data_IF_890641043328
#
_entry.id   IF_890641043328
#
_cell.length_a   1.000
_cell.length_b   1.000
_cell.length_c   1.000
_cell.angle_alpha   90.00
_cell.angle_beta   90.00
_cell.angle_gamma   90.00
#
_symmetry.space_group_name_H-M   'P 1'
#
loop_
_entity.id
_entity.type
_entity.pdbx_description
1 polymer ?
#
# COMPACT_ATOMS: atom_id res chain seq x y z
N UNK A 1 15.29 12.63 -2.45
CA UNK A 1 16.60 13.06 -3.04
C UNK A 1 17.08 11.92 -3.47
N UNK A 2 16.76 11.64 -4.59
CA UNK A 2 17.55 9.99 -5.14
C UNK A 2 18.34 10.56 -6.01
N UNK A 3 19.03 11.35 -6.17
CA UNK A 3 20.00 12.13 -7.50
C UNK A 3 21.00 10.87 -7.91
N UNK A 4 22.29 9.92 -6.44
CA UNK A 4 23.31 9.76 -7.06
C UNK A 4 22.94 8.02 -6.83
N UNK A 5 22.27 7.44 -7.29
CA UNK A 5 22.14 6.02 -7.11
C UNK A 5 23.04 5.46 -8.36
N UNK A 6 23.64 4.77 -7.85
CA UNK A 6 24.59 3.52 -9.10
C UNK A 6 24.07 2.63 -9.38
N UNK A 7 23.22 1.96 -10.54
CA UNK A 7 21.90 1.38 -10.62
C UNK A 7 23.32 0.15 -10.78
N UNK A 8 24.24 0.52 -11.99
CA UNK A 8 25.20 -1.15 -11.85
C UNK A 8 25.72 -1.42 -10.82
N UNK A 9 25.88 -0.25 -9.62
CA UNK A 9 26.54 -1.12 -8.21
C UNK A 9 25.67 -1.84 -7.49
N UNK A 10 24.59 -1.29 -7.98
CA UNK A 10 22.96 -1.65 -6.67
C UNK A 10 23.12 -3.12 -7.98
N UNK A 11 22.47 -3.42 -8.79
CA UNK A 11 22.15 -4.58 -9.32
C UNK A 11 23.61 -5.84 -9.28
N UNK A 12 24.89 -4.93 -9.24
CA UNK A 12 26.00 -5.79 -8.64
C UNK A 12 25.62 -6.66 -6.94
N UNK A 13 24.98 -5.54 -6.45
CA UNK A 13 24.74 -5.85 -4.51
C UNK A 13 23.50 -6.91 -4.39
N UNK A 14 22.62 -6.59 -5.69
CA UNK A 14 21.59 -7.99 -5.78
C UNK A 14 21.98 -9.09 -5.67
N UNK A 15 22.77 -9.29 -7.19
CA UNK A 15 23.51 -10.34 -7.24
C UNK A 15 24.44 -10.58 -6.51
N UNK A 16 25.11 -10.42 -5.63
CA UNK A 16 25.72 -11.15 -4.47
C UNK A 16 24.95 -11.27 -3.52
N UNK A 17 23.72 -10.80 -3.28
CA UNK A 17 23.02 -11.12 -1.92
C UNK A 17 21.89 -12.10 -2.23
N UNK A 18 21.59 -12.10 -3.16
CA UNK A 18 20.07 -13.11 -3.66
C UNK A 18 20.65 -14.46 -5.26
N UNK A 19 21.71 -14.33 -5.62
CA UNK A 19 22.05 -15.02 -6.67
C UNK A 19 21.48 -14.40 -8.02
N UNK A 20 20.82 -13.03 -8.15
CA UNK A 20 19.65 -12.47 -9.17
C UNK A 20 19.97 -11.00 -8.95
N UNK A 21 19.83 -10.51 -9.84
CA UNK A 21 19.24 -8.89 -9.88
C UNK A 21 18.04 -8.67 -10.03
N UNK A 22 16.96 -9.67 -10.31
CA UNK A 22 15.70 -9.31 -10.35
C UNK A 22 14.57 -8.64 -9.19
N UNK A 23 15.36 -9.14 -7.99
CA UNK A 23 14.54 -8.82 -6.86
C UNK A 23 13.93 -7.69 -6.57
N UNK A 24 12.97 -7.55 -5.62
CA UNK A 24 12.08 -5.98 -5.29
C UNK A 24 11.67 -6.41 -4.04
N UNK A 25 12.05 -5.88 -3.25
CA UNK A 25 11.89 -5.90 -1.47
C UNK A 25 9.97 -5.32 -1.52
N UNK A 26 9.55 -4.37 -1.97
CA UNK A 26 8.63 -4.00 -2.03
C UNK A 26 7.40 -5.13 -2.51
N UNK A 27 8.20 -6.18 -3.33
CA UNK A 27 6.99 -7.40 -3.15
C UNK A 27 7.08 -8.37 -2.35
N UNK A 28 7.68 -7.74 -0.99
CA UNK A 28 7.57 -8.58 0.21
C UNK A 28 7.19 -7.61 1.02
N UNK A 29 7.45 -6.51 1.09
CA UNK A 29 6.98 -5.38 2.40
C UNK A 29 6.21 -4.29 2.17
N UNK A 30 5.52 -4.00 0.72
CA UNK A 30 4.55 -2.99 0.28
C UNK A 30 3.50 -3.81 0.07
N UNK A 31 2.28 -2.56 0.31
CA UNK A 31 1.01 -3.21 -0.51
C UNK A 31 -0.03 -2.19 -0.32
N UNK A 32 -0.60 -2.30 -1.58
CA UNK A 32 -1.98 -1.33 -1.98
C UNK A 32 -3.06 -2.74 -1.65
N UNK A 33 -3.95 -2.35 -1.21
CA UNK A 33 -5.31 -3.45 -0.64
C UNK A 33 -6.60 -2.41 -0.83
N UNK A 34 -7.48 -2.61 -2.15
CA UNK A 34 -8.55 -2.05 -2.20
C UNK A 34 -9.55 -2.87 -1.32
N UNK A 35 -10.29 -2.66 -0.10
CA UNK A 35 -11.31 -3.24 0.55
C UNK A 35 -12.53 -3.65 -0.24
N UNK A 36 -12.90 -2.76 -0.27
CA UNK A 36 -13.90 -2.42 -0.98
C UNK A 36 -14.60 -3.23 -2.29
N UNK A 37 -13.23 -3.20 -3.35
CA UNK A 37 -13.25 -4.24 -4.19
C UNK A 37 -12.37 -5.35 -4.05
N UNK A 38 -12.04 -6.16 -3.37
CA UNK A 38 -11.32 -7.13 -2.86
C UNK A 38 -9.90 -7.56 -3.66
N UNK A 39 -9.02 -6.42 -3.96
CA UNK A 39 -7.65 -6.21 -5.05
C UNK A 39 -7.04 -5.75 -4.51
N UNK A 40 -5.97 -5.94 -4.81
CA UNK A 40 -4.56 -5.87 -4.12
C UNK A 40 -3.26 -5.61 -5.22
N UNK A 41 -2.52 -5.04 -4.38
CA UNK A 41 -0.90 -4.79 -5.86
C UNK A 41 0.07 -4.48 -4.44
N UNK A 42 1.71 -5.10 -5.38
CA UNK A 42 2.56 -4.85 -4.00
C UNK A 42 3.26 -3.44 -4.56
N UNK A 43 2.62 -2.61 -5.32
CA UNK A 43 3.27 -1.38 -5.47
C UNK A 43 2.43 -0.70 -6.71
N UNK A 44 2.58 0.83 -6.89
CA UNK A 44 1.36 1.61 -7.79
C UNK A 44 1.78 0.80 -9.55
N UNK A 45 2.62 0.39 -9.84
CA UNK A 45 3.05 -0.50 -10.83
C UNK A 45 2.49 -1.39 -11.72
N UNK A 46 2.00 -2.61 -11.42
CA UNK A 46 1.28 -3.62 -11.47
C UNK A 46 -0.19 -3.25 -11.08
N UNK A 47 -0.51 -3.60 -12.02
CA UNK A 47 -2.27 -3.62 -12.37
C UNK A 47 -2.78 -4.54 -10.78
N UNK A 48 -3.69 -4.01 -10.08
CA UNK A 48 -4.42 -5.12 -9.10
C UNK A 48 -5.20 -6.33 -9.64
N UNK A 49 -4.87 -6.96 -9.00
CA UNK A 49 -5.69 -8.47 -8.77
C UNK A 49 -6.21 -8.52 -7.71
N UNK A 50 -7.10 -9.22 -8.16
CA UNK A 50 -8.06 -9.95 -7.05
C UNK A 50 -7.79 -10.57 -6.51
N UNK A 51 -8.37 -10.51 -4.80
CA UNK A 51 -7.86 -11.51 -3.75
C UNK A 51 -9.33 -12.79 -3.64
N UNK A 52 -8.63 -13.65 -4.07
CA UNK A 52 -9.58 -15.15 -3.75
C UNK A 52 -10.16 -14.93 -2.19
N UNK A 53 -11.50 -15.26 -2.18
CA UNK A 53 -12.35 -15.50 -0.70
C UNK A 53 -11.75 -16.61 -0.12
N UNK A 54 -11.94 -17.81 -1.04
CA UNK A 54 -10.94 -18.87 -0.40
C UNK A 54 -9.83 -18.88 0.33
N UNK A 55 -8.65 -17.68 0.23
CA UNK A 55 -7.57 -17.41 0.50
C UNK A 55 -7.54 -16.39 1.55
N UNK A 56 -8.22 -15.76 1.77
CA UNK A 56 -8.10 -14.78 3.41
C UNK A 56 -9.48 -15.49 4.27
N UNK A 57 -10.66 -16.42 3.88
CA UNK A 57 -11.05 -17.63 4.81
C UNK A 57 -10.10 -18.23 5.72
N UNK A 58 -9.49 -18.62 5.17
CA UNK A 58 -8.55 -19.23 6.14
C UNK A 58 -6.94 -18.72 6.85
N UNK A 59 -6.84 -17.77 5.93
CA UNK A 59 -5.98 -16.76 6.27
C UNK A 59 -5.58 -15.65 6.22
N UNK A 60 -6.12 -14.33 7.13
CA UNK A 60 -6.31 -13.20 7.03
C UNK A 60 -4.88 -12.52 6.30
N UNK A 61 -3.83 -12.80 6.58
CA UNK A 61 -2.81 -12.05 5.82
C UNK A 61 -2.95 -12.23 4.30
N UNK A 62 -3.55 -13.12 3.64
CA UNK A 62 -3.82 -13.20 2.59
C UNK A 62 -4.39 -12.16 1.61
N UNK A 63 -4.12 -11.00 2.26
CA UNK A 63 -5.45 -10.01 2.04
C UNK A 63 -3.53 -9.00 0.97
N UNK A 64 -2.87 -9.68 1.54
CA UNK A 64 -1.28 -9.01 1.62
C UNK A 64 -0.03 -10.08 0.64
N UNK A 65 -0.74 -11.65 1.11
CA UNK A 65 -0.09 -12.98 0.70
C UNK A 65 -0.83 -13.88 -0.12
N UNK A 66 -1.20 -12.90 -1.26
CA UNK A 66 -2.26 -13.99 -2.08
C UNK A 66 -1.12 -15.29 -2.93
N UNK A 67 -1.60 -16.39 -3.18
CA UNK A 67 -1.05 -16.90 -4.32
C UNK A 67 -0.30 -16.41 -5.37
N UNK A 68 -0.96 -15.60 -5.83
CA UNK A 68 -0.24 -14.44 -6.94
C UNK A 68 0.52 -13.98 -6.75
N UNK A 69 1.12 -13.34 -5.45
CA UNK A 69 1.90 -12.57 -5.23
C UNK A 69 3.40 -13.02 -4.65
N UNK A 70 3.30 -14.23 -4.13
CA UNK A 70 4.02 -15.54 -3.51
C UNK A 70 4.47 -16.11 -5.06
N UNK A 71 3.82 -16.28 -6.00
CA UNK A 71 4.38 -16.72 -7.75
C UNK A 71 5.65 -15.45 -7.82
N UNK A 72 4.67 -13.84 -7.76
CA UNK A 72 5.71 -13.52 -8.24
C UNK A 72 6.98 -13.06 -7.11
N UNK A 73 6.89 -13.47 -6.27
CA UNK A 73 8.10 -13.34 -5.35
C UNK A 73 9.03 -14.81 -5.60
N UNK A 74 8.24 -15.82 -6.32
CA UNK A 74 9.26 -16.62 -6.33
C UNK A 74 9.98 -16.54 -8.05
N UNK A 75 9.32 -15.96 -9.24
CA UNK A 75 10.10 -15.96 -9.97
C UNK A 75 10.84 -14.91 -10.21
N UNK A 76 10.93 -13.57 -9.36
CA UNK A 76 12.16 -13.40 -8.92
C UNK A 76 13.18 -13.32 -7.92
N UNK A 77 13.32 -14.64 -7.20
CA UNK A 77 13.92 -14.96 -6.58
C UNK A 77 14.65 -15.84 -7.26
N UNK A 78 13.90 -16.47 -8.50
CA UNK A 78 14.57 -17.81 -8.93
C UNK A 78 15.23 -16.77 -10.49
N UNK A 79 15.18 -15.77 -9.87
CA UNK A 79 15.84 -14.84 -11.29
C UNK A 79 15.37 -14.21 -12.69
N UNK A 80 13.78 -14.73 -12.58
CA UNK A 80 12.71 -14.70 -13.47
C UNK A 80 12.62 -12.63 -13.13
N UNK A 81 11.98 -12.14 -14.39
CA UNK A 81 11.47 -11.03 -14.62
C UNK A 81 9.64 -11.05 -14.57
N UNK A 82 8.84 -11.25 -13.70
CA UNK A 82 7.14 -10.85 -13.50
C UNK A 82 6.99 -9.88 -14.66
N UNK A 83 6.20 -10.52 -15.51
CA UNK A 83 5.44 -9.81 -16.37
C UNK A 83 4.90 -8.11 -15.89
N UNK A 84 4.23 -8.55 -14.59
CA UNK A 84 3.45 -7.36 -14.01
C UNK A 84 4.54 -6.31 -13.65
N UNK A 85 5.61 -6.28 -13.62
CA UNK A 85 6.74 -5.75 -13.63
C UNK A 85 7.26 -4.77 -14.57
N UNK A 86 6.83 -4.67 -16.53
CA UNK A 86 7.59 -4.49 -17.21
C UNK A 86 7.89 -2.70 -16.89
N UNK A 87 6.85 -2.62 -16.42
CA UNK A 87 7.33 -1.22 -16.25
C UNK A 87 8.97 -0.47 -15.38
N UNK A 88 9.48 -1.73 -14.81
CA UNK A 88 10.50 -1.05 -14.42
C UNK A 88 11.48 -1.91 -15.10
N UNK A 89 10.80 -2.91 -15.59
CA UNK A 89 12.15 -3.68 -16.23
C UNK A 89 12.47 -2.67 -17.98
N UNK A 90 11.63 -2.19 -18.29
CA UNK A 90 11.57 -0.98 -19.57
C UNK A 90 12.63 -0.15 -19.04
N UNK A 91 12.22 0.84 -17.80
CA UNK A 91 12.90 1.80 -17.38
C UNK A 91 14.47 1.46 -17.12
N UNK A 92 14.76 0.29 -16.19
CA UNK A 92 16.09 -0.19 -16.52
C UNK A 92 17.14 -1.09 -17.72
N UNK A 93 15.99 -1.23 -18.79
CA UNK A 93 16.49 -1.06 -19.83
C UNK A 93 17.12 -0.14 -20.64
N UNK A 94 16.84 1.24 -20.67
CA UNK A 94 17.37 2.19 -20.71
C UNK A 94 18.38 2.96 -19.93
N UNK A 95 18.85 2.24 -18.64
CA UNK A 95 20.05 2.37 -18.17
C UNK A 95 20.98 2.06 -18.80
N UNK A 96 22.37 2.95 -19.59
CA UNK A 96 22.95 2.20 -20.34
C UNK A 96 24.37 3.18 -19.75
N UNK A 97 25.21 2.34 -19.05
CA UNK A 97 26.28 2.55 -18.43
C UNK A 97 27.13 4.21 -19.67
N UNK A 98 27.12 3.98 -21.03
CA UNK A 98 27.73 4.92 -21.54
C UNK A 98 26.84 5.86 -22.08
N UNK A 99 25.82 5.94 -21.20
CA UNK A 99 24.76 7.18 -21.61
C UNK A 99 24.62 8.01 -20.00
N UNK A 100 24.09 9.52 -19.60
CA UNK A 100 24.03 9.94 -18.85
C UNK A 100 22.50 9.30 -18.72
N UNK A 101 22.41 8.94 -17.53
CA UNK A 101 20.92 8.22 -17.24
C UNK A 101 20.72 8.96 -15.71
N UNK A 102 21.23 9.96 -15.56
CA UNK A 102 21.46 10.61 -14.20
C UNK A 102 19.83 10.80 -13.46
N UNK A 103 18.99 11.34 -14.62
CA UNK A 103 17.37 11.41 -14.65
C UNK A 103 16.37 10.04 -14.87
N UNK A 104 17.35 9.14 -14.95
CA UNK A 104 16.30 7.91 -15.10
C UNK A 104 16.31 6.95 -13.43
N UNK A 105 15.15 6.73 -13.08
CA UNK A 105 14.95 6.25 -11.44
C UNK A 105 14.18 5.07 -11.76
N UNK A 106 14.59 3.78 -11.77
CA UNK A 106 13.89 2.63 -11.16
C UNK A 106 13.73 2.27 -9.66
N UNK A 107 12.40 2.50 -9.87
CA UNK A 107 11.43 2.64 -8.26
C UNK A 107 11.77 1.06 -8.04
N UNK A 108 12.27 0.24 -8.45
CA UNK A 108 12.42 -1.18 -7.89
C UNK A 108 13.65 -1.16 -6.88
N UNK A 109 14.83 -0.45 -7.42
CA UNK A 109 16.04 -0.65 -7.06
C UNK A 109 15.65 0.50 -5.65
N UNK A 110 14.79 1.69 -6.00
CA UNK A 110 15.36 2.66 -4.84
C UNK A 110 13.96 2.10 -3.92
N UNK A 111 13.47 1.22 -3.80
CA UNK A 111 12.23 0.40 -2.65
C UNK A 111 13.08 -0.09 -2.13
N UNK A 112 13.84 -1.65 -3.07
CA UNK A 112 14.80 -2.16 -2.20
C UNK A 112 16.07 -1.67 -1.18
N UNK A 113 16.15 -0.15 -1.06
CA UNK A 113 16.82 0.38 -0.42
C UNK A 113 15.96 1.61 0.87
N UNK A 114 14.91 1.81 0.64
CA UNK A 114 13.97 2.76 1.18
C UNK A 114 14.37 2.09 2.91
N UNK A 115 14.92 2.52 3.25
CA UNK A 115 15.23 2.13 5.05
C UNK A 115 13.86 2.51 5.28
N UNK A 116 13.22 3.96 5.23
CA UNK A 116 11.86 4.08 5.66
C UNK A 116 10.70 3.15 6.04
N UNK A 117 11.05 2.28 4.84
CA UNK A 117 10.09 0.89 4.04
C UNK A 117 10.51 -0.54 4.55
N UNK A 118 11.50 -0.33 5.02
CA UNK A 118 12.32 -1.36 5.47
C UNK A 118 12.64 -1.86 7.06
N UNK A 119 12.48 -2.71 6.99
CA UNK A 119 13.18 -3.20 8.48
C UNK A 119 14.82 -3.65 8.62
N UNK A 120 15.44 -3.86 9.30
CA UNK A 120 16.86 -3.52 9.19
C UNK A 120 17.38 -4.92 8.73
N UNK A 121 16.86 -5.66 9.11
CA UNK A 121 17.01 -6.82 8.70
C UNK A 121 15.79 -7.84 7.59
N UNK A 122 15.22 -7.19 7.18
CA UNK A 122 14.10 -6.95 5.66
C UNK A 122 14.91 -8.33 5.13
N UNK A 123 16.08 -8.11 4.46
CA UNK A 123 16.77 -8.80 3.66
C UNK A 123 17.12 -10.50 4.32
N UNK A 124 17.36 -10.27 5.36
CA UNK A 124 17.83 -11.66 6.02
C UNK A 124 16.56 -12.23 6.15
N UNK A 125 15.38 -11.39 6.75
CA UNK A 125 14.09 -11.89 6.34
C UNK A 125 14.20 -13.02 4.77
N UNK A 126 13.73 -11.94 3.98
CA UNK A 126 13.92 -12.71 2.77
C UNK A 126 14.92 -13.93 2.51
N UNK A 127 15.90 -13.98 2.69
CA UNK A 127 16.96 -15.18 2.68
C UNK A 127 16.38 -16.16 3.39
N UNK A 128 16.50 -16.08 4.86
CA UNK A 128 15.64 -17.15 5.49
C UNK A 128 14.62 -17.84 5.05
N UNK A 129 13.54 -17.28 4.95
CA UNK A 129 11.94 -17.60 4.78
C UNK A 129 11.82 -17.67 3.11
N UNK A 130 12.38 -17.39 2.33
CA UNK A 130 12.19 -17.77 0.75
C UNK A 130 10.90 -16.73 0.37
N UNK A 131 10.33 -17.24 -0.36
CA UNK A 131 9.15 -16.64 -1.29
C UNK A 131 7.44 -16.78 -0.31
N UNK A 132 7.29 -18.08 0.04
CA UNK A 132 6.12 -18.42 0.07
C UNK A 132 5.84 -18.02 2.09
N UNK A 133 6.58 -17.48 2.44
CA UNK A 133 6.52 -16.77 3.67
C UNK A 133 5.43 -15.81 4.06
N UNK A 134 4.45 -16.19 5.03
CA UNK A 134 3.17 -15.07 5.37
C UNK A 134 3.77 -13.19 5.70
N UNK A 135 4.51 -13.17 5.14
CA UNK A 135 5.25 -11.83 5.49
C UNK A 135 4.18 -10.07 5.68
N UNK A 136 4.34 -9.76 5.95
CA UNK A 136 3.85 -8.74 6.95
C UNK A 136 4.52 -7.50 6.21
N UNK A 137 3.61 -6.13 5.61
CA UNK A 137 3.87 -5.22 5.10
C UNK A 137 4.53 -3.96 6.32
N UNK A 138 5.77 -3.55 5.74
CA UNK A 138 5.95 -2.50 6.36
C UNK A 138 5.57 -0.74 6.15
N UNK A 139 5.15 -1.08 4.81
CA UNK A 139 4.15 0.24 4.12
C UNK A 139 2.92 -0.79 3.79
N UNK A 140 1.72 -0.09 3.70
CA UNK A 140 0.59 -0.32 3.69
C UNK A 140 -0.39 0.85 2.94
N UNK A 141 -0.81 1.01 1.56
CA UNK A 141 -1.98 2.11 1.33
C UNK A 141 -3.40 0.59 1.42
N UNK A 142 -4.14 1.46 1.92
CA UNK A 142 -5.36 0.94 2.35
C UNK A 142 -6.53 1.71 1.82
N UNK A 143 -7.90 1.39 1.04
CA UNK A 143 -8.77 2.21 0.75
C UNK A 143 -10.16 0.96 1.03
N UNK A 144 -10.74 1.64 2.41
CA UNK A 144 -11.96 0.87 3.07
C UNK A 144 -13.05 0.63 2.19
N UNK A 145 -12.99 2.11 1.72
CA UNK A 145 -14.79 1.93 1.10
C UNK A 145 -14.74 3.04 -0.68
N UNK A 146 -15.20 3.30 -1.17
CA UNK A 146 -15.37 4.31 -2.44
C UNK A 146 -16.01 5.26 -1.85
N UNK A 147 -16.77 5.55 -0.68
CA UNK A 147 -17.63 6.78 -0.43
C UNK A 147 -17.06 8.08 -0.70
N UNK A 148 -17.82 8.75 -1.61
CA UNK A 148 -17.42 9.56 -1.49
C UNK A 148 -18.11 10.87 -2.35
N UNK A 149 -17.76 12.09 -1.92
CA UNK A 149 -19.15 13.26 -2.31
C UNK A 149 -18.58 13.78 -3.72
N UNK A 150 -17.25 13.56 -4.00
CA UNK A 150 -16.51 14.06 -5.44
C UNK A 150 -16.75 13.42 -6.36
N UNK A 151 -17.04 14.67 -7.84
CA UNK A 151 -16.69 13.49 -8.90
C UNK A 151 -15.29 14.31 -9.99
N UNK A 152 -14.53 13.57 -9.11
CA UNK A 152 -13.45 14.26 -9.77
C UNK A 152 -12.79 14.13 -11.13
N UNK A 153 -12.49 14.38 -12.32
CA UNK A 153 -12.15 14.52 -13.40
C UNK A 153 -11.04 13.69 -14.01
N UNK A 154 -10.58 13.28 -12.93
CA UNK A 154 -9.12 12.25 -13.18
C UNK A 154 -9.56 10.51 -11.93
N UNK A 155 -10.69 10.55 -11.98
CA UNK A 155 -11.44 9.69 -10.78
C UNK A 155 -12.14 8.69 -11.56
N UNK A 156 -12.46 7.80 -10.95
CA UNK A 156 -13.17 7.08 -11.54
C UNK A 156 -14.88 5.95 -10.25
N UNK A 157 -15.63 5.19 -11.04
CA UNK A 157 -16.57 4.72 -10.39
C UNK A 157 -16.24 4.08 -9.25
N UNK A 158 -15.01 3.14 -9.61
CA UNK A 158 -14.44 2.18 -8.39
C UNK A 158 -13.80 2.67 -7.10
N UNK A 159 -13.28 4.37 -7.72
CA UNK A 159 -13.05 4.74 -6.19
C UNK A 159 -13.25 6.35 -5.79
N UNK A 160 -15.22 6.27 -6.09
CA UNK A 160 -15.99 7.47 -5.94
C UNK A 160 -17.20 6.92 -6.19
N UNK A 161 -18.05 6.77 -4.96
CA UNK A 161 -19.25 6.66 -4.94
C UNK A 161 -20.43 8.02 -5.77
N UNK A 162 -19.97 8.68 -5.71
CA UNK A 162 -20.54 10.07 -6.13
C UNK A 162 -20.50 9.70 -8.07
N UNK A 163 -19.44 9.16 -8.31
CA UNK A 163 -18.89 8.82 -9.81
C UNK A 163 -20.09 7.16 -10.31
N UNK A 164 -20.17 7.04 -9.08
CA UNK A 164 -20.95 5.25 -9.19
C UNK A 164 -22.53 5.60 -9.67
N UNK A 165 -22.69 6.50 -9.29
CA UNK A 165 -24.38 6.70 -8.88
C UNK A 165 -24.70 7.68 -9.85
N UNK A 166 -23.56 8.54 -10.86
CA UNK A 166 -23.81 9.29 -11.77
C UNK A 166 -23.82 8.70 -12.93
N UNK A 167 -22.95 7.51 -13.43
CA UNK A 167 -22.80 6.62 -14.40
C UNK A 167 -23.97 5.92 -14.33
N UNK A 168 -24.61 5.78 -13.51
CA UNK A 168 -25.66 4.80 -13.48
C UNK A 168 -25.29 3.39 -13.89
N UNK A 169 -24.64 2.79 -12.53
CA UNK A 169 -25.20 1.59 -13.08
C UNK A 169 -24.89 0.84 -12.36
N UNK A 170 -25.74 -0.12 -12.87
CA UNK A 170 -26.77 -0.93 -12.14
C UNK A 170 -25.76 -2.49 -12.24
N UNK A 171 -25.68 -2.58 -10.78
CA UNK A 171 -24.64 -3.86 -10.59
C UNK A 171 -23.76 -3.50 -9.28
N UNK A 172 -23.28 -4.31 -8.62
CA UNK A 172 -22.10 -3.85 -7.58
C UNK A 172 -21.17 -4.31 -8.30
N UNK A 173 -20.50 -3.31 -8.92
CA UNK A 173 -19.39 -4.03 -9.00
C UNK A 173 -18.28 -3.59 -8.35
N UNK A 174 -18.70 -3.15 -6.89
CA UNK A 174 -17.81 -2.91 -6.10
C UNK A 174 -18.78 -2.95 -4.71
N UNK A 175 -17.95 -3.62 -3.69
CA UNK A 175 -18.98 -3.63 -2.10
C UNK A 175 -18.31 -3.03 -1.58
N UNK A 176 -19.56 -1.79 -1.18
CA UNK A 176 -19.61 -0.91 -0.55
C UNK A 176 -18.85 -1.18 1.06
N UNK A 177 -18.46 -0.60 1.89
CA UNK A 177 -17.74 -0.08 3.26
C UNK A 177 -19.12 -0.97 4.02
N UNK A 178 -19.81 -1.75 3.89
CA UNK A 178 -20.91 -1.68 4.79
C UNK A 178 -20.77 -3.41 5.40
N UNK A 179 -21.90 -3.66 6.50
CA UNK A 179 -21.70 -4.78 7.11
C UNK A 179 -21.54 -5.95 5.91
N UNK A 180 -21.01 -6.91 6.33
CA UNK A 180 -20.55 -8.66 5.48
C UNK A 180 -19.56 -8.39 4.20
N UNK A 181 -18.87 -7.05 3.90
CA UNK A 181 -17.88 -6.94 3.07
C UNK A 181 -16.54 -8.25 4.18
N UNK A 182 -16.11 -9.16 3.78
CA UNK A 182 -15.52 -10.07 3.56
C UNK A 182 -13.51 -9.91 4.18
N UNK A 183 -13.31 -8.63 3.24
CA UNK A 183 -12.10 -8.21 2.95
C UNK A 183 -11.85 -6.93 4.07
N UNK A 184 -12.89 -6.45 4.41
CA UNK A 184 -12.71 -5.47 5.73
C UNK A 184 -12.63 -6.26 6.74
N UNK A 185 -13.37 -7.48 6.99
CA UNK A 185 -12.97 -8.38 7.97
C UNK A 185 -12.08 -8.78 8.51
N UNK A 186 -11.50 -9.28 7.65
CA UNK A 186 -10.00 -10.14 7.34
C UNK A 186 -9.42 -9.11 7.32
N UNK A 187 -9.36 -8.26 7.22
CA UNK A 187 -8.59 -6.98 7.59
C UNK A 187 -8.87 -6.37 9.02
N UNK A 188 -9.90 -6.65 9.57
CA UNK A 188 -9.62 -6.93 11.31
C UNK A 188 -9.14 -7.81 12.04
N UNK A 189 -9.15 -8.83 11.27
CA UNK A 189 -8.93 -10.00 12.24
C UNK A 189 -7.71 -10.05 11.77
N UNK A 190 -6.57 -9.50 11.12
CA UNK A 190 -5.50 -9.02 10.86
C UNK A 190 -4.35 -8.31 11.44
N UNK A 191 -5.41 -7.19 11.62
CA UNK A 191 -4.92 -5.57 12.17
C UNK A 191 -3.92 -6.26 13.59
N UNK A 192 -4.39 -7.38 14.39
CA UNK A 192 -3.48 -7.08 15.74
C UNK A 192 -2.01 -7.39 15.37
N UNK A 193 -2.27 -8.20 14.07
CA UNK A 193 -0.43 -8.73 13.83
C UNK A 193 0.23 -7.79 13.10
N UNK A 194 -0.45 -7.48 11.93
CA UNK A 194 -0.17 -6.47 11.31
C UNK A 194 0.31 -4.65 11.67
N UNK A 195 -0.14 -4.58 12.50
CA UNK A 195 -0.03 -2.78 13.29
C UNK A 195 1.88 -3.33 13.92
N UNK A 196 2.00 -4.29 14.15
CA UNK A 196 3.17 -4.58 14.73
C UNK A 196 4.58 -4.83 13.59
N UNK A 197 4.36 -4.62 12.59
CA UNK A 197 5.42 -4.34 11.54
C UNK A 197 5.29 -3.05 11.01
N UNK A 198 3.97 -2.17 10.27
CA UNK A 198 4.11 -0.94 9.79
C UNK A 198 5.07 -0.28 10.29
N UNK A 199 5.00 0.26 9.69
CA UNK A 199 6.00 1.74 9.71
C UNK A 199 5.53 2.76 8.85
N UNK A 200 4.61 2.74 7.93
CA UNK A 200 3.68 3.26 6.95
C UNK A 200 2.18 2.84 6.85
N UNK A 201 0.96 3.33 7.15
CA UNK A 201 -0.02 3.27 6.70
C UNK A 201 -0.46 4.48 6.35
N UNK A 202 -0.82 4.25 4.69
CA UNK A 202 -1.18 5.35 3.97
C UNK A 202 -2.89 4.80 4.07
N UNK A 203 -4.00 6.12 4.21
CA UNK A 203 -5.16 5.59 3.74
C UNK A 203 -6.06 6.34 2.51
N UNK A 204 -6.26 5.78 1.91
CA UNK A 204 -7.10 6.44 1.05
C UNK A 204 -8.56 6.00 0.67
N UNK A 205 -8.94 6.23 -0.79
CA UNK A 205 -10.58 5.30 -1.42
C UNK A 205 -11.37 6.68 -1.78
N UNK A 206 -12.14 6.63 -1.53
CA UNK A 206 -13.68 7.45 -2.00
C UNK A 206 -12.70 9.05 -0.91
N UNK A 207 -13.69 9.38 -0.30
CA UNK A 207 -12.97 10.29 0.74
C UNK A 207 -13.31 9.78 2.52
N UNK A 208 -11.94 9.19 2.93
CA UNK A 208 -11.59 8.63 3.98
C UNK A 208 -12.56 8.99 5.00
N UNK A 209 -12.74 10.71 4.96
CA UNK A 209 -13.34 10.90 6.43
C UNK A 209 -15.05 10.74 6.65
N UNK A 210 -15.54 10.44 5.48
CA UNK A 210 -16.84 9.96 5.08
C UNK A 210 -16.97 8.27 5.50
N UNK A 211 -15.93 7.60 5.71
CA UNK A 211 -16.14 5.83 5.88
C UNK A 211 -15.84 5.80 7.41
N UNK A 212 -16.73 4.66 7.68
CA UNK A 212 -17.01 4.33 9.21
C UNK A 212 -15.44 3.70 10.02
N UNK A 213 -15.33 2.97 8.90
CA UNK A 213 -13.76 2.08 9.11
C UNK A 213 -12.84 3.13 9.49
N UNK A 214 -13.21 3.57 8.77
CA UNK A 214 -11.97 4.84 9.15
C UNK A 214 -11.35 5.36 10.21
N UNK A 215 -12.91 5.80 10.84
CA UNK A 215 -12.94 6.41 12.43
C UNK A 215 -12.77 5.20 13.06
N UNK A 216 -13.32 3.79 13.01
CA UNK A 216 -13.27 2.57 13.87
C UNK A 216 -11.57 2.58 14.01
N UNK A 217 -10.95 2.59 12.90
CA UNK A 217 -9.76 2.16 12.88
C UNK A 217 -8.68 3.55 13.62
N UNK A 218 -9.03 4.69 13.47
CA UNK A 218 -7.98 5.45 14.09
C UNK A 218 -8.24 6.02 15.79
N UNK A 219 -9.92 5.10 16.27
CA UNK A 219 -10.03 5.06 17.67
C UNK A 219 -9.37 3.43 17.90
N UNK A 220 -8.80 2.77 16.88
CA UNK A 220 -8.50 1.42 17.74
C UNK A 220 -6.63 2.04 17.59
N UNK A 221 -6.39 2.50 17.16
CA UNK A 221 -5.14 2.92 16.98
C UNK A 221 -4.75 3.53 18.54
N UNK A 222 -5.44 4.69 18.57
CA UNK A 222 -5.48 5.06 19.94
C UNK A 222 -5.23 4.33 21.29
N UNK A 223 -5.44 3.07 21.07
CA UNK A 223 -5.76 2.29 22.06
C UNK A 223 -4.30 1.30 22.69
N UNK A 224 -3.74 1.05 21.77
CA UNK A 224 -1.88 0.65 21.65
C UNK A 224 -1.20 1.16 21.79
N UNK A 225 -0.29 1.17 22.15
CA UNK A 225 1.10 1.74 22.18
C UNK A 225 2.12 0.89 20.69
N UNK A 226 1.58 0.06 20.38
CA UNK A 226 2.17 -0.43 19.18
C UNK A 226 2.24 -0.38 17.88
N UNK A 227 1.88 1.11 17.91
CA UNK A 227 2.16 2.18 16.55
C UNK A 227 2.53 3.12 16.77
N UNK A 228 3.35 3.77 18.21
CA UNK A 228 3.93 4.46 18.77
C UNK A 228 5.13 5.08 17.49
N UNK A 229 5.38 4.13 16.86
CA UNK A 229 6.90 4.52 15.38
C UNK A 229 5.77 4.56 14.05
N UNK A 230 4.70 3.90 14.10
CA UNK A 230 3.68 4.24 12.48
C UNK A 230 3.82 5.83 12.12
N UNK A 231 4.09 5.83 11.01
CA UNK A 231 3.66 7.10 10.03
C UNK A 231 2.27 6.92 9.46
N UNK A 232 1.30 7.55 9.89
CA UNK A 232 0.17 7.68 9.10
C UNK A 232 -0.31 8.78 8.36
N UNK A 233 -0.37 8.36 6.96
CA UNK A 233 -0.94 9.21 5.99
C UNK A 233 -2.44 9.06 5.43
N UNK A 234 -2.88 10.45 5.53
CA UNK A 234 -4.29 10.46 4.95
C UNK A 234 -4.71 11.27 3.13
N UNK A 235 -5.04 10.47 2.19
CA UNK A 235 -5.87 11.34 1.25
C UNK A 235 -7.07 11.95 1.49
N UNK A 236 -7.41 13.16 1.78
CA UNK A 236 -8.82 13.72 2.15
C UNK A 236 -9.02 14.96 0.75
N UNK A 237 -10.41 15.11 0.58
CA UNK A 237 -10.22 15.75 -0.58
C UNK A 237 -10.97 17.73 0.27
N UNK A 238 -11.19 17.37 1.55
CA UNK A 238 -11.31 18.20 2.50
C UNK A 238 -12.82 18.78 2.47
N UNK A 239 -13.76 17.99 1.21
CA UNK A 239 -14.88 18.99 1.00
C UNK A 239 -16.18 18.04 1.85
N UNK A 240 -15.91 17.93 2.97
CA UNK A 240 -17.10 17.98 3.89
C UNK A 240 -17.53 18.48 5.31
N UNK A 241 -18.32 18.18 6.21
CA UNK A 241 -18.66 18.72 7.16
C UNK A 241 -17.66 19.47 8.29
N UNK A 242 -17.75 20.60 8.77
CA UNK A 242 -16.77 20.73 9.16
C UNK A 242 -16.31 20.06 10.72
N UNK A 243 -17.41 19.47 11.17
CA UNK A 243 -17.44 18.93 12.54
C UNK A 243 -16.35 17.48 12.04
N UNK A 244 -16.30 16.59 11.15
CA UNK A 244 -15.60 15.92 10.75
C UNK A 244 -14.00 16.18 10.86
N UNK A 245 -13.82 17.28 10.09
CA UNK A 245 -11.98 17.95 9.78
C UNK A 245 -12.15 18.25 11.18
N UNK A 246 -13.03 18.75 12.46
CA UNK A 246 -12.34 19.12 13.84
C UNK A 246 -11.94 17.84 14.17
N UNK A 247 -12.83 16.40 14.15
CA UNK A 247 -12.84 15.53 14.83
C UNK A 247 -11.80 14.65 14.71
N UNK A 248 -11.19 14.98 13.36
CA UNK A 248 -10.09 14.77 12.69
C UNK A 248 -8.62 15.11 13.20
N UNK A 249 -8.42 16.48 13.47
CA UNK A 249 -7.55 17.43 13.93
C UNK A 249 -7.72 17.34 15.49
N UNK A 250 -8.63 17.43 16.11
CA UNK A 250 -8.74 16.81 18.01
C UNK A 250 -7.88 15.33 18.08
N UNK A 251 -8.35 14.13 17.53
CA UNK A 251 -8.05 13.13 17.43
C UNK A 251 -6.89 12.72 16.81
N UNK A 252 -6.05 13.65 16.25
CA UNK A 252 -4.40 13.07 15.36
C UNK A 252 -3.74 14.08 16.39
N UNK A 253 -4.13 15.34 16.91
CA UNK A 253 -3.44 15.94 17.98
C UNK A 253 -3.40 15.45 19.47
N UNK A 254 -4.28 14.47 19.92
CA UNK A 254 -4.50 13.76 20.81
C UNK A 254 -3.31 12.68 20.45
N UNK A 255 -3.25 11.73 19.38
CA UNK A 255 -2.59 10.72 19.07
C UNK A 255 -1.28 10.77 19.30
N UNK A 256 -0.77 12.05 18.52
CA UNK A 256 0.55 12.74 18.77
C UNK A 256 0.91 13.04 19.91
N UNK A 257 0.14 13.90 20.85
CA UNK A 257 0.51 14.32 22.31
C UNK A 257 0.82 13.40 23.13
N UNK A 258 -0.28 12.26 22.70
CA UNK A 258 -0.06 10.57 23.66
C UNK A 258 0.98 9.62 22.98
N UNK A 259 1.60 10.06 22.47
CA UNK A 259 2.85 9.46 21.43
C UNK A 259 2.18 8.27 20.91
N UNK A 260 1.16 7.95 20.51
CA UNK A 260 0.15 6.75 19.85
C UNK A 260 0.85 6.60 18.70
N UNK A 261 1.06 7.70 17.88
CA UNK A 261 2.02 6.95 16.41
C UNK A 261 2.85 8.05 16.19
N UNK A 262 3.96 7.75 15.68
CA UNK A 262 5.16 8.85 15.52
C UNK A 262 4.99 10.14 14.69
N UNK A 263 4.27 10.04 13.51
CA UNK A 263 3.78 11.01 12.64
C UNK A 263 2.79 10.95 11.76
N UNK A 264 1.46 12.20 11.66
CA UNK A 264 0.66 12.08 10.61
C UNK A 264 0.74 13.44 9.46
N UNK A 265 0.48 12.89 8.43
CA UNK A 265 0.42 13.77 7.26
C UNK A 265 -0.78 13.65 6.43
N UNK A 266 -1.58 14.64 6.17
CA UNK A 266 -2.62 14.91 5.28
C UNK A 266 -2.18 15.51 4.31
N UNK A 267 -2.43 14.60 3.01
CA UNK A 267 -2.45 15.19 1.43
C UNK A 267 -3.92 15.35 1.17
N UNK A 268 -3.59 16.85 0.68
CA UNK A 268 -5.38 17.11 0.23
C UNK A 268 -5.15 17.06 -1.12
N UNK A 269 -6.75 16.49 -1.10
CA UNK A 269 -6.46 16.65 -3.11
C UNK A 269 -7.92 18.09 -3.60
N UNK A 270 -6.45 18.85 -4.04
CA UNK A 270 -7.38 20.69 -4.47
C UNK A 270 -7.59 20.64 -5.89
N UNK A 271 -8.53 21.11 -6.22
CA UNK A 271 -9.01 20.62 -7.52
C UNK A 271 -8.57 22.04 -7.86
N UNK A 272 -8.63 22.53 -8.87
CA UNK A 272 -8.27 23.93 -9.38
C UNK A 272 -9.57 24.64 -10.19
N UNK A 273 -9.52 25.69 -9.48
CA UNK A 273 -10.81 26.17 -9.89
C UNK A 273 -10.37 27.15 -11.20
#
# INVERSE_FOLDING_TARGET
>A
MYSNVDYALERENMKRKYGCDTMCTAKFFTSTIYLQSGQTHSCYHPLPHKIPLEEIKNNPSALHNTKHKIERRKQMMLGQKPEECNYCWRVEAILDPTRDTSQIISDRIIKSKNELLLTPDAHEQILANGWDHNYRPTYLEISFGNECNMKCAYCHPKASSAWQKEMNKDGPMYMAEEDDNPYVDAFWEWWPYLRKTLKVLRITGGEPLLQQNFWKWLDKVGKNDECKDMIVQVNSNLNIKNKLVQRLVEKVDWLLTEEKIAKFALFTSIESW
#
